data_IF_283739450487
#
_entry.id   IF_283739450487
#
_cell.length_a   1.000
_cell.length_b   1.000
_cell.length_c   1.000
_cell.angle_alpha   90.00
_cell.angle_beta   90.00
_cell.angle_gamma   90.00
#
_symmetry.space_group_name_H-M   'P 1'
#
loop_
_entity.id
_entity.type
_entity.pdbx_description
1 polymer ?
#
# COMPACT_ATOMS: atom_id res chain seq x y z
N UNK A 1 -68.08 -61.67 -8.96
CA UNK A 1 -66.47 -61.60 -8.79
C UNK A 1 -66.30 -61.17 -9.59
N UNK A 2 -65.13 -59.49 -9.46
CA UNK A 2 -63.99 -59.32 -9.64
C UNK A 2 -63.41 -58.16 -9.52
N UNK A 3 -62.70 -57.92 -8.33
CA UNK A 3 -61.89 -56.89 -7.66
C UNK A 3 -60.86 -55.91 -8.72
N UNK A 4 -60.90 -54.87 -8.86
CA UNK A 4 -59.58 -54.20 -9.17
C UNK A 4 -58.83 -53.47 -8.27
N UNK A 5 -57.70 -53.78 -8.50
CA UNK A 5 -57.03 -52.62 -7.23
C UNK A 5 -56.62 -52.00 -7.68
N UNK A 6 -56.29 -50.68 -7.12
CA UNK A 6 -55.61 -49.19 -7.27
C UNK A 6 -53.81 -49.43 -7.37
N UNK A 7 -53.49 -48.68 -8.27
CA UNK A 7 -52.34 -48.91 -8.60
C UNK A 7 -51.60 -47.05 -8.07
N UNK A 8 -50.89 -46.96 -7.02
CA UNK A 8 -50.26 -46.04 -6.90
C UNK A 8 -49.03 -45.96 -7.18
N UNK A 9 -48.46 -45.05 -8.14
CA UNK A 9 -47.33 -45.00 -8.65
C UNK A 9 -46.72 -43.30 -7.63
N UNK A 10 -44.95 -43.94 -7.17
CA UNK A 10 -44.43 -43.19 -6.61
C UNK A 10 -43.65 -42.56 -7.20
N UNK A 11 -44.12 -41.51 -7.55
CA UNK A 11 -42.70 -40.78 -7.80
C UNK A 11 -42.87 -39.07 -8.02
N UNK A 12 -43.87 -38.00 -7.35
CA UNK A 12 -44.46 -37.11 -7.36
C UNK A 12 -43.19 -36.45 -5.76
N UNK A 13 -42.09 -35.78 -6.47
CA UNK A 13 -41.32 -35.49 -5.75
C UNK A 13 -41.66 -33.96 -5.59
N UNK A 14 -42.75 -33.55 -3.93
CA UNK A 14 -43.10 -32.12 -3.53
C UNK A 14 -41.89 -30.80 -4.29
N UNK A 15 -41.84 -30.14 -4.71
CA UNK A 15 -41.28 -29.08 -4.60
C UNK A 15 -41.23 -28.25 -3.28
N UNK A 16 -40.31 -28.39 -2.67
CA UNK A 16 -39.67 -28.07 -1.62
C UNK A 16 -39.52 -26.58 -1.85
N UNK A 17 -40.15 -25.31 -1.57
CA UNK A 17 -39.57 -24.03 -1.29
C UNK A 17 -38.54 -24.00 -0.77
N UNK A 18 -37.25 -23.35 -1.72
CA UNK A 18 -35.50 -23.15 -1.49
C UNK A 18 -36.47 -21.83 -0.69
N UNK A 19 -35.69 -21.71 0.54
CA UNK A 19 -35.46 -20.64 1.96
C UNK A 19 -34.27 -20.42 1.31
N UNK A 20 -34.11 -19.22 0.38
CA UNK A 20 -33.00 -18.69 0.27
C UNK A 20 -32.09 -18.25 1.87
N UNK A 21 -31.27 -18.80 2.48
CA UNK A 21 -30.03 -18.46 3.29
C UNK A 21 -29.58 -17.20 2.22
N UNK A 22 -29.92 -15.75 3.19
CA UNK A 22 -29.46 -14.87 2.24
C UNK A 22 -27.92 -14.61 3.43
N UNK A 23 -26.89 -15.51 2.50
CA UNK A 23 -24.98 -14.96 3.18
C UNK A 23 -24.92 -14.15 3.27
N UNK A 24 -25.08 -13.45 4.53
CA UNK A 24 -24.42 -11.47 4.64
C UNK A 24 -22.96 -11.91 4.24
N UNK A 25 -22.69 -10.76 3.51
CA UNK A 25 -21.31 -10.98 2.89
C UNK A 25 -20.13 -10.69 4.36
N UNK A 26 -18.91 -11.29 4.09
CA UNK A 26 -18.24 -11.08 5.06
C UNK A 26 -17.60 -9.47 5.77
N UNK A 27 -17.80 -9.02 7.15
CA UNK A 27 -17.58 -7.52 7.71
C UNK A 27 -16.31 -7.55 6.70
N UNK A 28 -16.10 -6.34 5.95
CA UNK A 28 -14.87 -5.75 5.21
C UNK A 28 -14.04 -4.90 6.24
N UNK A 29 -12.50 -5.83 6.19
CA UNK A 29 -11.66 -5.04 7.21
C UNK A 29 -11.37 -3.28 7.23
N UNK A 30 -12.18 -3.03 8.38
CA UNK A 30 -11.57 -1.33 8.21
C UNK A 30 -10.28 -1.09 8.17
N UNK A 31 -9.61 -0.65 7.16
CA UNK A 31 -8.40 -0.50 7.43
C UNK A 31 -8.17 0.79 7.41
N UNK A 32 -7.90 1.10 8.78
CA UNK A 32 -7.44 2.86 9.22
C UNK A 32 -6.65 3.23 8.28
N UNK A 33 -7.11 4.47 7.34
CA UNK A 33 -6.38 5.25 6.64
C UNK A 33 -5.46 5.97 7.12
N UNK A 34 -5.42 6.02 8.42
CA UNK A 34 -4.53 7.07 9.24
C UNK A 34 -3.19 6.11 9.40
N UNK A 35 -3.40 4.56 10.36
CA UNK A 35 -2.06 3.78 10.09
C UNK A 35 -1.54 3.63 9.25
N UNK A 36 -2.17 3.36 7.95
CA UNK A 36 -1.69 3.08 6.66
C UNK A 36 -0.90 4.31 6.11
N UNK A 37 -1.13 5.56 6.47
CA UNK A 37 -0.96 6.46 5.80
C UNK A 37 0.48 7.07 6.78
N UNK A 38 0.55 6.20 8.14
CA UNK A 38 2.04 6.31 8.86
C UNK A 38 2.92 5.62 8.73
N UNK A 39 2.39 4.44 7.87
CA UNK A 39 3.02 3.01 7.56
C UNK A 39 3.89 3.77 6.09
N UNK A 40 2.99 4.05 5.45
CA UNK A 40 4.00 4.41 4.04
C UNK A 40 4.57 5.82 4.65
N UNK A 41 4.48 6.84 5.45
CA UNK A 41 5.31 8.10 5.50
C UNK A 41 6.51 7.25 5.92
N UNK A 42 6.59 6.12 7.41
CA UNK A 42 7.94 5.68 7.61
C UNK A 42 8.79 5.17 6.36
N UNK A 43 7.59 4.56 5.48
CA UNK A 43 9.10 3.56 4.45
C UNK A 43 9.13 4.54 3.34
N UNK A 44 8.74 5.82 3.39
CA UNK A 44 8.75 6.81 2.40
C UNK A 44 10.27 7.39 3.35
N UNK A 45 10.34 7.95 4.10
CA UNK A 45 11.49 8.55 4.98
C UNK A 45 12.84 7.74 4.73
N UNK A 46 12.60 6.12 5.42
CA UNK A 46 13.39 5.37 5.19
C UNK A 46 14.42 4.92 3.89
N UNK A 47 13.25 5.11 2.80
CA UNK A 47 13.44 5.14 1.35
C UNK A 47 14.51 6.27 0.93
N UNK A 48 14.03 7.74 1.13
CA UNK A 48 15.14 8.92 1.37
C UNK A 48 16.07 8.66 2.01
N UNK A 49 15.72 8.16 3.20
CA UNK A 49 17.27 8.62 3.91
C UNK A 49 18.22 7.23 3.57
N UNK A 50 17.83 6.03 3.04
CA UNK A 50 18.75 5.18 2.19
C UNK A 50 19.59 6.14 1.13
N UNK A 51 18.57 6.30 0.14
CA UNK A 51 18.89 6.58 -0.99
C UNK A 51 20.09 8.44 -0.87
N UNK A 52 19.96 8.96 0.28
CA UNK A 52 20.74 9.86 0.39
C UNK A 52 22.30 10.04 1.15
N UNK A 53 21.92 8.81 1.74
CA UNK A 53 23.14 8.32 2.75
C UNK A 53 24.05 7.81 1.66
N UNK A 54 23.72 7.17 0.14
CA UNK A 54 24.48 6.45 -0.47
C UNK A 54 25.61 7.58 -1.63
N UNK A 55 25.35 8.60 -1.29
CA UNK A 55 25.73 10.06 -2.18
C UNK A 55 26.87 10.84 -0.98
N UNK A 56 27.29 10.61 -0.14
CA UNK A 56 28.15 10.98 0.56
C UNK A 56 29.28 10.51 0.80
N UNK A 57 30.20 10.07 -0.35
CA UNK A 57 31.10 9.75 -0.29
C UNK A 57 32.38 10.68 -0.15
N UNK A 58 32.55 11.04 1.36
CA UNK A 58 33.47 12.28 1.93
C UNK A 58 34.96 11.60 1.55
N UNK A 59 35.73 12.08 0.32
CA UNK A 59 37.01 11.47 0.87
C UNK A 59 37.89 12.16 1.56
N UNK A 60 38.13 10.90 2.24
CA UNK A 60 39.15 10.19 3.31
C UNK A 60 40.30 11.36 3.24
N UNK A 61 40.72 12.49 2.82
CA UNK A 61 42.21 12.88 3.18
C UNK A 61 42.95 11.85 3.90
N UNK A 62 43.64 11.42 3.80
CA UNK A 62 45.08 10.61 4.48
C UNK A 62 45.94 11.89 4.69
N UNK A 63 46.33 12.36 6.33
CA UNK A 63 47.16 12.85 6.60
C UNK A 63 48.20 12.17 7.33
N UNK A 64 49.19 11.47 6.40
CA UNK A 64 50.10 11.01 7.01
C UNK A 64 50.88 12.35 7.86
N UNK A 65 50.65 11.77 9.42
CA UNK A 65 51.71 12.42 10.25
C UNK A 65 52.77 11.72 10.10
N UNK A 66 53.95 12.20 9.46
CA UNK A 66 55.40 11.76 9.24
C UNK A 66 56.06 12.32 10.99
N UNK A 67 56.07 11.87 12.08
CA UNK A 67 57.03 11.24 12.98
C UNK A 67 58.09 11.04 12.65
N UNK A 68 58.97 12.10 12.65
CA UNK A 68 60.28 12.32 12.36
C UNK A 68 61.33 11.39 13.52
N UNK A 69 61.82 10.47 13.02
CA UNK A 69 62.67 9.49 13.94
C UNK A 69 64.43 9.84 13.87
N UNK A 70 64.96 11.13 14.41
CA UNK A 70 66.15 11.74 14.33
C UNK A 70 67.17 10.49 14.87
N UNK A 71 67.66 10.06 14.57
CA UNK A 71 69.12 9.21 15.13
C UNK A 71 70.13 9.49 16.40
N UNK A 72 71.03 9.27 16.41
CA UNK A 72 71.81 7.41 16.14
C UNK A 72 71.83 6.66 17.89
N UNK A 73 72.45 5.35 17.65
CA UNK A 73 72.82 4.41 17.68
C UNK A 73 74.03 5.03 18.82
N UNK A 74 73.70 4.45 20.60
CA UNK A 74 75.19 4.05 21.38
C UNK A 74 75.00 2.60 21.48
N UNK A 75 76.05 2.42 20.64
CA UNK A 75 76.34 0.76 20.57
C UNK A 75 77.07 0.33 22.63
N UNK A 76 76.43 -0.78 23.14
CA UNK A 76 77.37 -1.06 24.18
C UNK A 76 77.40 -2.58 23.80
N UNK A 77 79.00 -2.90 24.05
CA UNK A 77 80.00 -4.17 23.60
C UNK A 77 79.26 -5.32 24.00
N UNK A 78 79.49 -6.35 23.37
CA UNK A 78 79.06 -7.62 23.44
C UNK A 78 79.95 -7.92 24.79
N UNK A 79 79.38 -8.65 26.12
CA UNK A 79 80.17 -9.52 26.81
C UNK A 79 80.02 -11.16 26.70
N UNK A 80 80.62 -11.92 26.23
CA UNK A 80 81.59 -13.21 25.82
C UNK A 80 81.24 -13.67 27.13
N UNK A 81 79.88 -14.48 26.98
CA UNK A 81 79.21 -15.46 27.78
C UNK A 81 79.79 -16.94 27.11
N UNK A 82 80.89 -17.69 27.63
CA UNK A 82 81.27 -19.20 27.56
C UNK A 82 80.27 -20.23 26.90
N UNK A 83 81.49 -20.95 26.22
CA UNK A 83 80.78 -22.08 25.69
C UNK A 83 80.04 -23.19 27.02
N UNK A 84 78.46 -23.37 26.67
CA UNK A 84 78.48 -24.80 26.95
C UNK A 84 77.12 -25.37 26.46
N UNK A 85 77.79 -26.67 26.22
CA UNK A 85 77.14 -27.25 25.01
C UNK A 85 76.43 -28.43 26.12
N UNK A 86 75.59 -29.39 25.64
CA UNK A 86 74.17 -29.40 25.40
C UNK A 86 73.42 -30.36 26.41
N UNK A 87 71.86 -29.85 26.24
CA UNK A 87 71.12 -30.67 26.59
C UNK A 87 70.15 -30.48 27.16
N UNK A 88 68.37 -30.66 26.09
CA UNK A 88 67.36 -30.85 26.22
C UNK A 88 66.34 -30.60 24.97
N UNK A 89 66.79 -31.73 24.18
CA UNK A 89 65.92 -31.74 22.41
C UNK A 89 64.28 -32.19 22.42
N UNK A 90 63.70 -32.63 24.53
CA UNK A 90 62.42 -33.18 24.53
C UNK A 90 61.57 -32.41 24.58
N UNK A 91 61.61 -31.18 25.23
CA UNK A 91 60.88 -30.39 25.54
C UNK A 91 60.05 -29.21 24.81
N UNK A 92 60.94 -29.45 23.41
CA UNK A 92 60.68 -28.22 22.58
C UNK A 92 59.98 -29.17 21.23
N UNK A 93 59.92 -30.75 21.32
CA UNK A 93 59.07 -31.29 20.52
C UNK A 93 57.87 -31.72 21.13
N UNK A 94 57.71 -32.25 22.15
CA UNK A 94 56.58 -32.42 23.47
C UNK A 94 55.28 -30.94 22.85
N UNK A 95 56.19 -29.80 23.09
CA UNK A 95 55.68 -28.61 22.92
C UNK A 95 55.13 -27.40 21.68
N UNK A 96 55.38 -28.46 20.52
CA UNK A 96 55.09 -28.38 19.01
C UNK A 96 54.26 -29.10 18.81
N UNK A 97 54.43 -30.67 19.45
CA UNK A 97 53.07 -31.47 19.00
C UNK A 97 51.91 -30.89 19.37
N UNK A 98 51.82 -31.09 20.63
CA UNK A 98 50.65 -30.38 21.29
C UNK A 98 49.84 -29.00 20.78
N UNK A 99 51.09 -27.89 20.36
CA UNK A 99 50.49 -26.92 19.56
C UNK A 99 49.80 -27.16 18.11
N UNK A 100 50.45 -28.21 17.25
CA UNK A 100 50.00 -28.80 16.16
C UNK A 100 48.22 -29.67 16.35
N UNK A 101 48.23 -30.12 17.61
CA UNK A 101 47.18 -30.72 18.45
C UNK A 101 45.95 -29.58 18.31
N UNK A 102 46.28 -29.19 18.70
CA UNK A 102 45.31 -27.58 18.90
C UNK A 102 45.15 -26.70 17.66
N UNK A 103 45.92 -26.61 16.83
CA UNK A 103 46.06 -25.87 15.45
C UNK A 103 45.03 -27.15 14.68
N UNK A 104 45.38 -28.15 14.72
CA UNK A 104 44.60 -29.13 13.72
C UNK A 104 42.89 -29.35 14.46
N UNK A 105 42.81 -29.52 16.16
CA UNK A 105 41.23 -29.20 16.57
C UNK A 105 40.62 -27.71 16.03
N UNK A 106 41.41 -26.97 16.19
CA UNK A 106 40.74 -25.17 15.96
C UNK A 106 40.37 -25.26 14.54
N UNK A 107 41.11 -26.21 13.63
CA UNK A 107 41.06 -26.04 11.98
C UNK A 107 39.66 -26.97 11.86
N UNK A 108 39.59 -28.42 12.23
CA UNK A 108 38.24 -28.83 12.57
C UNK A 108 37.08 -28.58 12.21
N UNK A 109 37.15 -27.35 14.21
CA UNK A 109 36.15 -26.43 14.62
C UNK A 109 35.40 -25.90 12.68
N UNK A 110 36.81 -24.85 12.79
CA UNK A 110 36.31 -24.06 11.74
C UNK A 110 35.70 -24.67 10.33
N UNK A 111 35.94 -25.91 9.64
CA UNK A 111 35.38 -26.75 8.97
C UNK A 111 33.88 -27.14 9.33
N UNK A 112 33.62 -27.21 10.70
CA UNK A 112 32.45 -27.64 10.83
C UNK A 112 31.71 -26.61 10.75
N UNK A 113 32.16 -25.54 11.30
CA UNK A 113 31.27 -23.78 11.62
C UNK A 113 31.11 -23.40 10.05
N UNK A 114 32.15 -23.90 9.08
CA UNK A 114 31.99 -23.52 7.40
C UNK A 114 30.87 -23.92 7.04
N UNK A 115 30.63 -25.38 7.28
CA UNK A 115 29.73 -26.54 6.64
C UNK A 115 28.19 -25.66 7.11
N UNK A 116 28.30 -25.80 8.32
CA UNK A 116 27.08 -25.25 9.13
C UNK A 116 26.64 -23.82 8.32
N UNK A 117 27.75 -22.75 7.57
CA UNK A 117 27.49 -21.93 7.53
C UNK A 117 26.95 -21.80 6.18
N UNK A 118 27.13 -22.75 5.52
CA UNK A 118 27.24 -23.54 3.53
C UNK A 118 25.21 -23.61 3.66
N UNK A 119 25.12 -24.80 4.72
CA UNK A 119 24.14 -25.24 5.28
C UNK A 119 22.79 -24.16 5.03
N UNK A 120 23.21 -23.35 6.21
CA UNK A 120 22.21 -22.06 6.63
C UNK A 120 21.97 -21.13 5.43
N UNK A 121 22.93 -20.81 4.62
CA UNK A 121 23.13 -19.95 3.05
C UNK A 121 22.91 -20.92 2.56
N UNK A 122 22.24 -21.90 2.05
CA UNK A 122 21.45 -23.23 1.04
C UNK A 122 20.21 -22.86 1.43
N UNK A 123 19.74 -22.81 2.56
CA UNK A 123 18.57 -22.82 2.83
C UNK A 123 17.94 -21.25 2.77
N UNK A 124 18.97 -20.67 3.02
CA UNK A 124 18.27 -19.03 2.86
C UNK A 124 17.90 -18.77 1.05
N UNK A 125 18.93 -19.74 0.62
CA UNK A 125 18.66 -19.50 -0.71
C UNK A 125 17.58 -19.95 -1.44
N UNK A 126 17.18 -21.09 -0.40
CA UNK A 126 15.94 -21.78 -0.84
C UNK A 126 14.74 -21.00 -0.45
N UNK A 127 14.75 -20.50 0.66
CA UNK A 127 13.87 -18.93 0.70
C UNK A 127 13.99 -18.23 0.01
N UNK A 128 14.66 -17.52 -0.38
CA UNK A 128 14.87 -16.40 -1.55
C UNK A 128 14.24 -16.72 -2.59
N UNK A 129 14.46 -18.12 -3.08
CA UNK A 129 13.57 -18.76 -4.57
C UNK A 129 11.72 -18.62 -3.82
N UNK A 130 11.74 -19.12 -3.15
CA UNK A 130 10.10 -18.94 -2.83
C UNK A 130 9.11 -17.91 -2.77
N UNK A 131 10.47 -16.88 -2.07
CA UNK A 131 9.86 -16.06 -1.85
C UNK A 131 9.62 -15.37 -3.32
N UNK A 132 10.78 -15.70 -4.22
CA UNK A 132 10.81 -14.60 -5.50
C UNK A 132 9.15 -15.51 -6.54
N UNK A 133 9.47 -16.50 -6.36
CA UNK A 133 7.97 -17.46 -6.83
C UNK A 133 6.88 -16.79 -6.55
N UNK A 134 6.87 -16.51 -5.37
CA UNK A 134 5.61 -16.63 -5.05
C UNK A 134 5.23 -14.31 -5.01
N UNK A 135 6.45 -13.85 -4.98
CA UNK A 135 6.38 -12.75 -5.86
C UNK A 135 5.69 -12.65 -7.37
N UNK A 136 6.38 -13.57 -7.88
CA UNK A 136 6.10 -13.36 -9.27
C UNK A 136 4.96 -13.97 -9.60
N UNK A 137 4.07 -14.64 -9.26
CA UNK A 137 2.70 -15.46 -9.07
C UNK A 137 1.44 -13.61 -8.32
N UNK A 138 2.04 -13.52 -7.88
CA UNK A 138 1.24 -12.11 -7.37
C UNK A 138 1.52 -11.21 -8.54
N UNK A 139 2.70 -10.96 -9.27
CA UNK A 139 2.57 -9.98 -10.08
C UNK A 139 1.96 -10.51 -11.53
N UNK A 140 1.31 -11.72 -11.58
CA UNK A 140 0.91 -12.37 -12.43
C UNK A 140 -0.41 -12.08 -12.04
N UNK A 141 -0.74 -12.15 -10.90
CA UNK A 141 -2.51 -11.77 -10.51
C UNK A 141 -2.72 -10.40 -10.62
N UNK A 142 -1.65 -9.32 -10.41
CA UNK A 142 -2.13 -8.21 -10.46
C UNK A 142 -2.10 -7.69 -12.01
N UNK A 143 -1.07 -7.95 -12.89
CA UNK A 143 -1.71 -7.91 -14.27
C UNK A 143 -2.88 -8.28 -14.93
N UNK A 144 -3.38 -9.50 -14.58
CA UNK A 144 -4.64 -10.05 -14.49
C UNK A 144 -5.68 -9.10 -14.01
N UNK A 145 -5.55 -8.98 -12.63
CA UNK A 145 -7.06 -8.26 -12.26
C UNK A 145 -6.38 -6.42 -13.10
N UNK A 146 -5.23 -6.07 -13.86
CA UNK A 146 -5.47 -4.56 -13.85
C UNK A 146 -5.98 -5.21 -15.16
N UNK A 147 -5.81 -6.05 -16.11
CA UNK A 147 -6.83 -6.20 -17.62
C UNK A 147 -8.38 -6.57 -17.15
N UNK A 148 -8.48 -7.42 -16.08
CA UNK A 148 -10.14 -7.36 -15.98
C UNK A 148 -10.57 -5.79 -15.74
N UNK A 149 -9.96 -4.97 -14.41
CA UNK A 149 -10.38 -3.47 -14.88
C UNK A 149 -10.63 -2.47 -15.98
N UNK A 150 -9.51 -2.85 -16.53
CA UNK A 150 -9.30 -2.17 -18.11
C UNK A 150 -10.75 -2.40 -19.06
N UNK A 151 -10.91 -3.85 -18.82
CA UNK A 151 -12.38 -4.67 -19.40
C UNK A 151 -13.88 -4.18 -18.74
N UNK A 152 -13.46 -4.12 -17.53
CA UNK A 152 -14.56 -3.61 -17.11
C UNK A 152 -14.97 -2.05 -17.32
N UNK A 153 -14.10 -1.16 -17.04
CA UNK A 153 -13.97 0.36 -17.63
C UNK A 153 -14.58 0.01 -19.17
N UNK A 154 -13.36 -0.38 -20.10
CA UNK A 154 -14.25 -0.67 -21.79
C UNK A 154 -15.76 -0.56 -21.30
N UNK A 155 -16.18 -1.80 -20.93
CA UNK A 155 -17.55 -2.05 -21.13
C UNK A 155 -18.51 -0.80 -20.52
N UNK A 156 -18.00 -0.73 -19.51
CA UNK A 156 -18.95 0.61 -18.89
C UNK A 156 -18.58 1.93 -19.79
N UNK A 157 -17.50 2.06 -20.24
CA UNK A 157 -18.26 3.27 -21.29
C UNK A 157 -18.57 2.87 -22.73
N UNK A 158 -18.57 1.49 -22.99
CA UNK A 158 -19.35 1.28 -24.21
C UNK A 158 -20.87 1.23 -23.78
N UNK A 159 -21.05 0.62 -22.88
CA UNK A 159 -22.35 1.06 -22.08
C UNK A 159 -23.16 2.53 -22.22
N UNK A 160 -22.54 3.33 -21.45
CA UNK A 160 -22.18 4.66 -21.66
C UNK A 160 -23.22 5.49 -22.77
N UNK A 161 -21.82 5.08 -23.39
CA UNK A 161 -21.89 5.52 -25.17
C UNK A 161 -23.48 5.03 -26.09
N UNK A 162 -23.84 3.84 -25.55
CA UNK A 162 -25.34 3.54 -26.11
C UNK A 162 -26.24 4.01 -25.59
N UNK A 163 -25.93 4.08 -23.93
CA UNK A 163 -26.93 5.25 -23.40
C UNK A 163 -26.96 6.62 -23.77
N UNK A 164 -25.80 6.78 -23.90
CA UNK A 164 -25.72 8.23 -24.48
C UNK A 164 -25.80 8.71 -25.80
N UNK A 165 -26.41 7.60 -26.82
CA UNK A 165 -27.02 7.69 -28.43
C UNK A 165 -28.43 6.93 -28.37
N UNK A 166 -29.34 6.57 -27.02
CA UNK A 166 -30.22 5.86 -26.86
C UNK A 166 -30.88 7.45 -26.44
N UNK A 167 -30.62 8.31 -25.75
CA UNK A 167 -30.83 9.15 -25.31
C UNK A 167 -31.14 10.54 -26.03
N UNK A 168 -29.75 10.57 -27.23
CA UNK A 168 -30.28 11.39 -28.38
C UNK A 168 -31.21 11.50 -29.64
N UNK A 169 -31.58 10.27 -29.57
CA UNK A 169 -32.44 9.90 -31.14
C UNK A 169 -34.10 9.73 -30.47
N UNK A 170 -34.16 9.48 -29.09
CA UNK A 170 -35.73 10.19 -28.34
C UNK A 170 -36.14 11.25 -28.50
N UNK A 171 -34.74 12.38 -28.59
CA UNK A 171 -35.33 13.78 -28.31
C UNK A 171 -34.93 14.72 -29.62
N UNK A 172 -34.97 14.14 -30.28
CA UNK A 172 -34.89 14.65 -31.69
C UNK A 172 -36.34 15.01 -32.93
N UNK A 173 -37.24 15.13 -31.73
CA UNK A 173 -38.60 15.74 -32.17
C UNK A 173 -38.93 16.88 -31.26
N UNK A 174 -38.46 17.79 -30.65
CA UNK A 174 -38.96 18.48 -30.31
C UNK A 174 -37.99 20.32 -30.26
N UNK A 175 -38.19 21.55 -31.38
CA UNK A 175 -38.23 22.63 -30.81
C UNK A 175 -36.62 23.25 -30.31
N UNK A 176 -36.00 23.41 -31.32
CA UNK A 176 -35.11 25.05 -31.61
C UNK A 176 -35.72 25.95 -30.37
N UNK A 177 -35.44 25.91 -29.31
CA UNK A 177 -35.11 27.02 -28.03
C UNK A 177 -33.82 27.57 -27.80
N UNK A 178 -33.35 29.08 -28.12
CA UNK A 178 -32.47 29.65 -27.75
C UNK A 178 -32.39 29.13 -26.21
N UNK A 179 -31.19 28.83 -25.72
CA UNK A 179 -31.02 28.55 -24.16
C UNK A 179 -31.34 29.91 -23.54
N UNK A 180 -31.99 30.20 -22.69
CA UNK A 180 -31.73 31.55 -21.85
C UNK A 180 -30.37 31.68 -21.70
N UNK A 181 -30.23 32.62 -21.58
CA UNK A 181 -28.68 33.62 -20.72
C UNK A 181 -29.09 33.44 -19.19
N UNK A 182 -28.73 32.55 -18.69
CA UNK A 182 -29.49 32.48 -17.67
C UNK A 182 -28.39 33.46 -16.15
N UNK A 183 -28.81 34.71 -16.00
CA UNK A 183 -28.06 35.57 -14.72
C UNK A 183 -27.66 34.55 -13.95
N UNK A 184 -25.89 34.90 -13.69
CA UNK A 184 -25.70 34.92 -12.15
C UNK A 184 -26.33 34.55 -10.95
N UNK A 185 -27.67 34.27 -10.53
CA UNK A 185 -27.67 34.63 -9.01
C UNK A 185 -27.24 34.17 -7.76
N UNK A 186 -26.93 34.97 -7.18
CA UNK A 186 -26.12 34.52 -5.53
C UNK A 186 -26.76 34.16 -4.59
N UNK A 187 -27.04 32.96 -4.12
CA UNK A 187 -27.69 32.33 -2.81
C UNK A 187 -27.04 32.47 -1.74
N UNK A 188 -28.10 32.48 -0.46
CA UNK A 188 -27.29 32.55 0.96
C UNK A 188 -28.37 31.76 1.66
N UNK A 189 -27.78 30.46 2.53
CA UNK A 189 -28.78 29.74 3.46
C UNK A 189 -29.37 30.76 4.14
N UNK A 190 -30.83 30.66 4.59
CA UNK A 190 -31.47 31.21 5.71
C UNK A 190 -31.50 30.25 6.66
N UNK A 191 -32.39 29.12 6.41
CA UNK A 191 -32.13 28.10 7.18
C UNK A 191 -32.14 26.81 6.55
N UNK A 192 -31.35 26.18 8.24
CA UNK A 192 -30.37 24.30 7.46
C UNK A 192 -31.03 23.66 8.58
N UNK A 193 -32.18 22.43 7.59
CA UNK A 193 -32.05 21.39 8.84
C UNK A 193 -31.90 19.72 7.99
N UNK A 194 -31.92 18.61 8.63
CA UNK A 194 -31.48 17.30 8.16
C UNK A 194 -32.41 17.21 6.63
N UNK A 195 -31.48 17.37 5.60
CA UNK A 195 -32.34 16.90 4.48
C UNK A 195 -33.33 18.08 4.19
N UNK A 196 -33.26 18.92 4.30
CA UNK A 196 -33.43 20.62 3.50
C UNK A 196 -33.27 21.79 4.13
N UNK A 197 -32.72 22.56 3.21
CA UNK A 197 -32.15 24.01 2.95
C UNK A 197 -33.15 24.84 2.66
N UNK A 198 -33.32 26.05 3.32
CA UNK A 198 -34.18 27.08 2.55
C UNK A 198 -32.85 27.71 2.53
N UNK A 199 -32.96 28.62 0.84
CA UNK A 199 -32.15 29.37 0.46
C UNK A 199 -32.31 30.88 0.58
N UNK A 200 -32.42 32.18 0.22
CA UNK A 200 -32.64 33.45 -0.68
C UNK A 200 -31.36 33.98 -1.04
N UNK A 201 -32.39 34.69 -2.56
CA UNK A 201 -31.22 35.42 -2.76
C UNK A 201 -30.75 36.64 -1.84
N UNK A 202 -29.66 36.97 -2.70
CA UNK A 202 -28.58 38.29 -2.54
C UNK A 202 -30.21 39.79 -2.06
N UNK A 203 -30.75 39.82 -2.82
CA UNK A 203 -31.74 41.02 -2.46
C UNK A 203 -32.96 40.28 -1.82
N UNK A 204 -32.86 39.22 -0.64
CA UNK A 204 -33.66 39.18 0.46
C UNK A 204 -35.49 38.63 0.35
N UNK A 205 -35.45 38.71 -0.74
CA UNK A 205 -37.32 38.35 -0.77
C UNK A 205 -37.88 36.89 -0.86
N UNK A 206 -37.08 36.12 -1.78
CA UNK A 206 -37.44 34.88 -2.10
C UNK A 206 -36.99 33.68 -1.42
N UNK A 207 -37.38 32.77 -0.78
CA UNK A 207 -36.81 31.41 0.21
C UNK A 207 -37.34 30.48 -1.32
N UNK A 208 -36.31 29.85 -1.36
CA UNK A 208 -36.66 28.50 -2.02
C UNK A 208 -36.43 27.42 -1.15
N UNK A 209 -37.22 26.47 -1.37
CA UNK A 209 -36.77 25.43 0.06
C UNK A 209 -36.32 24.25 -1.12
N UNK A 210 -34.98 23.71 -0.35
CA UNK A 210 -34.19 22.69 -1.94
C UNK A 210 -34.10 21.37 -0.59
N UNK A 211 -34.30 20.00 -1.38
CA UNK A 211 -33.88 18.59 -0.72
C UNK A 211 -32.71 18.62 -1.52
N UNK A 212 -31.61 17.29 -0.95
CA UNK A 212 -30.94 16.44 -1.92
C UNK A 212 -31.44 15.96 -3.38
N UNK A 213 -30.82 16.72 -4.67
CA UNK A 213 -31.79 15.97 -5.84
C UNK A 213 -32.23 17.07 -6.70
N UNK A 214 -32.69 18.31 -5.69
CA UNK A 214 -33.28 19.23 -6.21
C UNK A 214 -32.19 19.86 -7.39
N UNK A 215 -33.50 21.08 -8.00
CA UNK A 215 -32.42 21.71 -8.96
C UNK A 215 -32.18 23.10 -8.97
N UNK A 216 -31.16 23.74 -8.60
CA UNK A 216 -31.41 25.05 -8.32
C UNK A 216 -30.35 25.38 -9.44
N UNK A 217 -30.70 26.86 -10.09
CA UNK A 217 -30.89 28.01 -10.48
C UNK A 217 -29.47 28.58 -10.69
N UNK A 218 -28.16 28.28 -11.91
CA UNK A 218 -26.58 28.67 -11.78
C UNK A 218 -26.04 27.38 -11.20
N UNK A 219 -26.68 26.69 -9.96
CA UNK A 219 -25.57 25.89 -9.21
C UNK A 219 -25.81 24.38 -9.16
N UNK A 220 -27.09 23.92 -9.82
CA UNK A 220 -27.28 22.60 -10.24
C UNK A 220 -27.46 21.49 -9.23
N UNK A 221 -27.37 20.67 -9.36
CA UNK A 221 -28.24 19.64 -8.38
C UNK A 221 -27.67 19.98 -7.29
N UNK A 222 -28.47 19.83 -5.64
CA UNK A 222 -28.09 19.92 -4.64
C UNK A 222 -27.50 18.18 -4.65
N UNK A 223 -26.70 18.08 -4.10
CA UNK A 223 -25.65 17.00 -3.93
C UNK A 223 -25.36 16.52 -2.55
N UNK A 224 -25.78 17.66 -1.53
CA UNK A 224 -25.17 17.09 0.00
C UNK A 224 -25.98 18.58 0.76
N UNK A 225 -26.50 18.22 1.74
CA UNK A 225 -27.30 19.45 2.89
C UNK A 225 -26.57 19.33 4.20
N UNK A 226 -25.35 19.78 4.31
CA UNK A 226 -24.93 19.14 6.21
C UNK A 226 -24.98 20.70 6.84
N UNK A 227 -26.06 20.41 7.79
CA UNK A 227 -26.36 20.73 9.05
C UNK A 227 -25.47 21.03 10.15
N UNK A 228 -24.50 20.54 10.24
CA UNK A 228 -23.59 20.96 10.73
C UNK A 228 -22.40 21.57 10.57
N UNK A 229 -21.92 21.90 9.36
CA UNK A 229 -21.06 22.86 8.72
C UNK A 229 -21.95 24.13 8.42
N UNK A 230 -23.17 23.77 7.85
CA UNK A 230 -24.01 25.18 7.42
C UNK A 230 -23.66 25.00 5.96
N UNK A 231 -23.58 24.16 5.17
CA UNK A 231 -23.53 24.06 3.88
C UNK A 231 -24.01 23.64 2.72
N UNK A 232 -24.42 23.54 1.61
CA UNK A 232 -24.67 23.06 0.64
C UNK A 232 -24.02 22.99 -0.30
N UNK A 233 -23.54 21.84 -0.90
CA UNK A 233 -23.08 21.52 -1.76
C UNK A 233 -23.81 21.23 -2.84
N UNK A 234 -23.30 22.09 -3.94
CA UNK A 234 -24.24 21.47 -5.79
C UNK A 234 -23.40 20.73 -6.44
N UNK A 235 -23.72 20.15 -7.86
CA UNK A 235 -22.89 19.46 -8.86
C UNK A 235 -22.00 20.61 -9.53
N UNK A 236 -22.12 22.00 -9.70
CA UNK A 236 -21.48 22.99 -9.98
C UNK A 236 -20.18 22.76 -9.70
N UNK A 237 -19.99 22.24 -7.86
CA UNK A 237 -18.91 22.69 -7.99
C UNK A 237 -18.83 23.71 -6.88
N UNK A 238 -20.31 24.25 -6.40
CA UNK A 238 -19.99 25.52 -6.19
C UNK A 238 -20.86 25.56 -4.43
N UNK A 239 -20.33 25.76 -3.26
CA UNK A 239 -21.20 25.56 -2.27
C UNK A 239 -21.99 27.11 -1.47
N UNK A 240 -22.91 26.90 -1.24
CA UNK A 240 -23.75 27.75 -0.94
C UNK A 240 -23.23 27.47 0.85
N UNK A 241 -23.43 29.04 1.20
CA UNK A 241 -23.22 29.34 3.22
C UNK A 241 -24.21 29.89 3.66
N UNK A 242 -24.12 30.20 4.76
CA UNK A 242 -25.18 31.53 5.80
C UNK A 242 -24.64 32.83 5.36
N UNK A 243 -25.14 33.61 5.10
CA UNK A 243 -24.56 34.86 4.67
C UNK A 243 -24.29 35.49 6.51
N UNK A 244 -22.88 36.08 6.05
CA UNK A 244 -21.87 36.38 7.12
C UNK A 244 -22.25 37.58 7.30
N UNK A 245 -22.56 37.90 8.56
CA UNK A 245 -22.76 39.33 9.21
C UNK A 245 -21.49 40.19 9.25
N UNK A 246 -21.24 40.72 9.02
CA UNK A 246 -19.99 41.77 8.68
C UNK A 246 -19.72 42.25 10.31
#
# INVERSE_FOLDING_TARGET
>A
MASEEEYHIPGEAQASAYQSEELSPPPKPKIDFKKVLIVVFILAIFWIGVHFVSSSKKAKKNRYELTQVEQPIAISMPVEQKPQVPTNNMMVIQKGAVNLENRLANVEEGNASVEARVQRTNASLADLQNNLAVMSSQIATLNSTLQDLVSQVTQQQSELHVLGNNQTKKERESVSKQAPVIKPQILFIQALIPGRAWLSTQEGGMSMTVKEGDAIPTYGVVNSIDPVQGVVNTSSGRTIVFRGEE
#
